data_IF_593191665605
#
_entry.id   IF_593191665605
#
_cell.length_a   1.000
_cell.length_b   1.000
_cell.length_c   1.000
_cell.angle_alpha   90.00
_cell.angle_beta   90.00
_cell.angle_gamma   90.00
#
_symmetry.space_group_name_H-M   'P 1'
#
loop_
_entity.id
_entity.type
_entity.pdbx_description
1 polymer ?
#
# COMPACT_ATOMS: atom_id res chain seq x y z
N UNK A 1 -2.63 -8.85 -8.87
CA UNK A 1 -2.20 -8.15 -8.33
C UNK A 1 -2.43 -6.85 -8.82
N UNK A 2 -1.88 -6.56 -10.02
CA UNK A 2 -2.78 -5.25 -11.31
C UNK A 2 -4.33 -4.88 -9.89
N UNK A 3 -4.99 -5.83 -9.75
CA UNK A 3 -6.57 -5.17 -9.66
C UNK A 3 -6.04 -4.31 -8.20
N UNK A 4 -5.72 -4.71 -7.49
CA UNK A 4 -5.35 -4.54 -6.02
C UNK A 4 -4.86 -3.16 -6.47
N UNK A 5 -3.57 -2.81 -6.45
CA UNK A 5 -3.25 -1.66 -7.26
C UNK A 5 -4.07 -0.81 -7.43
N UNK A 6 -4.77 -1.14 -8.84
CA UNK A 6 -5.85 -0.14 -9.30
C UNK A 6 -6.89 0.25 -7.72
N UNK A 7 -7.54 -0.47 -7.58
CA UNK A 7 -8.54 -0.16 -6.57
C UNK A 7 -7.64 0.95 -5.27
N UNK A 8 -6.69 0.29 -4.91
CA UNK A 8 -5.69 1.29 -4.14
C UNK A 8 -6.03 2.57 -4.84
N UNK A 9 -5.64 2.88 -5.33
CA UNK A 9 -5.20 4.14 -6.59
C UNK A 9 -6.84 4.87 -6.79
N UNK A 10 -7.61 4.20 -6.93
CA UNK A 10 -8.84 4.63 -7.22
C UNK A 10 -9.67 5.05 -5.93
N UNK A 11 -9.39 4.46 -4.70
CA UNK A 11 -10.23 4.96 -3.69
C UNK A 11 -9.26 5.51 -2.63
N UNK A 12 -8.08 5.66 -2.76
CA UNK A 12 -7.17 6.83 -2.21
C UNK A 12 -6.65 8.16 -2.98
N UNK A 13 -6.81 7.72 -4.45
CA UNK A 13 -6.45 9.05 -5.46
C UNK A 13 -4.74 8.65 -5.67
N UNK A 14 -4.01 8.12 -5.18
CA UNK A 14 -2.52 8.06 -5.52
C UNK A 14 -2.15 6.69 -5.46
N UNK A 15 -0.73 6.67 -6.37
CA UNK A 15 -0.68 5.03 -6.42
C UNK A 15 0.12 4.62 -5.62
N UNK A 16 0.04 3.08 -4.81
CA UNK A 16 0.66 2.56 -3.80
C UNK A 16 2.23 2.93 -3.91
N UNK A 17 3.03 2.83 -2.91
CA UNK A 17 4.57 3.23 -3.05
C UNK A 17 5.13 1.93 -3.51
N UNK A 18 5.47 1.43 -4.72
CA UNK A 18 6.23 0.55 -4.86
C UNK A 18 7.47 0.39 -4.49
N UNK A 19 8.04 1.21 -4.89
CA UNK A 19 9.53 1.38 -4.26
C UNK A 19 10.01 0.85 -2.28
N UNK A 20 8.73 1.18 -1.98
CA UNK A 20 8.69 0.32 -0.58
C UNK A 20 9.02 -0.97 -0.45
N UNK A 21 8.12 -1.52 -0.85
CA UNK A 21 8.19 -2.68 -0.87
C UNK A 21 8.81 -3.83 -2.24
N UNK A 22 9.89 -3.42 -2.35
CA UNK A 22 10.65 -3.80 -3.51
C UNK A 22 11.19 -4.83 -2.95
N UNK A 23 11.47 -5.28 -1.63
CA UNK A 23 11.93 -6.49 -0.58
C UNK A 23 10.98 -7.24 -0.53
N UNK A 24 9.69 -6.91 -0.72
CA UNK A 24 8.41 -7.69 -0.23
C UNK A 24 7.90 -8.55 -1.21
N UNK A 25 7.54 -10.05 -0.70
CA UNK A 25 6.66 -10.74 -1.83
C UNK A 25 5.39 -10.48 -2.73
N UNK A 26 4.71 -10.16 -3.34
CA UNK A 26 3.65 -10.38 -3.76
C UNK A 26 2.64 -10.34 -2.62
N UNK A 27 2.80 -11.40 -2.19
CA UNK A 27 1.62 -11.93 -1.00
C UNK A 27 1.41 -10.78 0.02
N UNK A 28 2.59 -10.48 0.65
CA UNK A 28 2.79 -9.14 1.35
C UNK A 28 2.52 -7.88 1.39
N UNK A 29 2.69 -7.14 -0.27
CA UNK A 29 2.07 -6.27 -0.70
C UNK A 29 0.17 -6.21 -1.13
N UNK A 30 -0.21 -7.94 -1.34
CA UNK A 30 -1.30 -7.88 -1.38
C UNK A 30 -2.15 -7.49 -0.16
N UNK A 31 -1.56 -8.19 1.03
CA UNK A 31 -1.70 -7.86 2.36
C UNK A 31 -2.05 -6.54 2.75
N UNK A 32 -1.21 -5.55 2.43
CA UNK A 32 -0.92 -4.83 2.73
C UNK A 32 -1.91 -3.62 2.26
N UNK A 33 -2.23 -3.50 0.63
CA UNK A 33 -3.15 -2.92 0.15
C UNK A 33 -4.56 -3.24 0.41
N UNK A 34 -4.95 -4.75 0.65
CA UNK A 34 -6.22 -5.01 1.10
C UNK A 34 -6.52 -4.53 2.23
N UNK A 35 -5.64 -4.11 3.68
CA UNK A 35 -5.63 -3.89 4.63
C UNK A 35 -5.94 -2.47 4.91
N UNK A 36 -5.09 -1.18 3.72
CA UNK A 36 -5.81 -0.45 3.71
C UNK A 36 -6.81 -0.19 3.55
N UNK A 37 -7.76 -1.06 2.41
CA UNK A 37 -8.51 -0.76 1.86
C UNK A 37 -9.50 -0.70 3.09
N UNK A 38 -9.42 -2.24 3.85
CA UNK A 38 -10.25 -2.54 4.98
C UNK A 38 -10.69 -1.10 6.06
N UNK A 39 -9.46 -0.29 6.03
CA UNK A 39 -9.33 0.56 7.15
C UNK A 39 -9.73 2.14 6.60
N UNK A 40 -9.82 1.89 5.03
CA UNK A 40 -10.00 3.15 4.45
C UNK A 40 -9.01 4.11 4.60
N UNK A 41 -7.53 3.29 5.12
CA UNK A 41 -6.46 4.30 5.36
C UNK A 41 -5.31 4.39 3.97
N UNK A 42 -4.60 5.13 3.64
CA UNK A 42 -3.98 4.73 2.75
C UNK A 42 -2.71 4.53 3.42
N UNK A 43 -1.87 3.74 2.86
CA UNK A 43 -0.43 3.37 3.36
C UNK A 43 0.33 4.43 4.03
N UNK A 44 1.27 4.62 4.93
CA UNK A 44 1.75 5.57 5.34
C UNK A 44 2.76 5.04 5.80
N UNK A 45 3.98 6.01 4.52
CA UNK A 45 5.53 5.43 4.87
C UNK A 45 5.88 6.42 6.48
N UNK A 46 6.79 5.42 7.52
CA UNK A 46 6.61 5.66 8.93
C UNK A 46 7.99 6.40 8.48
N UNK A 47 8.68 7.90 7.80
CA UNK A 47 9.99 7.80 7.21
C UNK A 47 10.63 8.21 8.63
N UNK A 48 9.99 9.69 9.39
CA UNK A 48 11.10 9.55 10.42
C UNK A 48 10.52 9.35 11.52
N UNK A 49 10.46 8.32 12.04
CA UNK A 49 10.09 7.98 13.46
C UNK A 49 11.25 7.76 14.05
N UNK A 50 11.89 8.43 13.92
CA UNK A 50 12.67 8.80 14.61
C UNK A 50 13.07 9.40 16.03
N UNK A 51 12.24 8.98 16.81
CA UNK A 51 12.91 9.62 17.47
C UNK A 51 13.08 9.47 17.70
#
# INVERSE_FOLDING_TARGET
MDELLDKYKEKFGECFPLMLTMGMSEVQICEIIEECLRNNKPYEVDADSDY
#
